data_IF_753663120245
#
_entry.id   IF_753663120245
#
_cell.length_a   1.000
_cell.length_b   1.000
_cell.length_c   1.000
_cell.angle_alpha   90.00
_cell.angle_beta   90.00
_cell.angle_gamma   90.00
#
_symmetry.space_group_name_H-M   'P 1'
#
loop_
_entity.id
_entity.type
_entity.pdbx_description
1 polymer ?
#
# COMPACT_ATOMS: atom_id res chain seq x y z
N UNK A 1 -7.01 -3.84 -23.70
CA UNK A 1 -5.89 -4.63 -23.56
C UNK A 1 -6.52 -6.19 -23.23
N UNK A 2 -6.60 -6.67 -25.11
CA UNK A 2 -7.29 -7.91 -25.47
C UNK A 2 -5.79 -9.05 -24.96
N UNK A 3 -6.19 -9.73 -23.89
CA UNK A 3 -5.12 -10.88 -23.67
C UNK A 3 -5.56 -12.12 -23.74
N UNK A 4 -6.01 -12.58 -24.84
CA UNK A 4 -6.46 -14.30 -25.70
C UNK A 4 -6.15 -15.61 -24.83
N UNK A 5 -4.78 -15.44 -24.09
CA UNK A 5 -4.55 -16.46 -23.27
C UNK A 5 -4.48 -16.51 -21.52
N UNK A 6 -5.03 -15.49 -21.23
CA UNK A 6 -5.59 -14.81 -19.97
C UNK A 6 -6.63 -16.08 -19.36
N UNK A 7 -6.73 -16.86 -18.37
CA UNK A 7 -7.46 -17.62 -17.91
C UNK A 7 -7.33 -17.30 -16.08
N UNK A 8 -8.54 -18.00 -15.82
CA UNK A 8 -8.94 -18.76 -14.57
C UNK A 8 -8.90 -20.39 -14.53
N UNK A 9 -7.39 -20.80 -14.26
CA UNK A 9 -7.85 -22.26 -13.47
C UNK A 9 -9.39 -22.62 -12.63
N UNK A 10 -9.36 -24.02 -12.79
CA UNK A 10 -10.51 -25.14 -11.90
C UNK A 10 -10.27 -24.70 -10.51
N UNK A 11 -8.62 -23.76 -9.86
CA UNK A 11 -8.65 -23.96 -8.63
C UNK A 11 -9.00 -22.08 -8.19
N UNK A 12 -9.24 -21.32 -9.20
CA UNK A 12 -9.43 -20.20 -9.22
C UNK A 12 -7.92 -19.24 -9.44
N UNK A 13 -6.70 -19.71 -9.96
CA UNK A 13 -5.66 -19.31 -9.93
C UNK A 13 -5.74 -18.35 -11.56
N UNK A 14 -5.43 -16.97 -11.42
CA UNK A 14 -5.14 -16.46 -12.54
C UNK A 14 -3.70 -16.58 -13.33
N UNK A 15 -4.34 -17.33 -14.46
CA UNK A 15 -2.74 -17.09 -15.58
C UNK A 15 -2.79 -15.77 -16.18
N UNK A 16 -1.68 -15.25 -16.57
CA UNK A 16 -1.23 -14.22 -16.89
C UNK A 16 -0.17 -13.81 -17.63
N UNK A 17 -0.18 -13.43 -18.26
CA UNK A 17 1.50 -13.08 -19.28
C UNK A 17 1.61 -12.34 -18.32
N UNK A 18 3.21 -12.50 -18.29
CA UNK A 18 4.19 -11.87 -17.40
C UNK A 18 4.35 -10.31 -16.87
N UNK A 19 3.94 -9.52 -18.54
CA UNK A 19 3.47 -8.19 -18.31
C UNK A 19 2.39 -7.84 -17.46
N UNK A 20 1.33 -8.73 -17.47
CA UNK A 20 0.08 -7.99 -17.26
C UNK A 20 0.30 -8.75 -15.61
N UNK A 21 0.35 -9.69 -15.46
CA UNK A 21 0.53 -10.29 -13.51
C UNK A 21 1.87 -9.41 -13.47
N UNK A 22 2.72 -8.56 -14.16
CA UNK A 22 3.76 -7.42 -13.10
C UNK A 22 2.79 -6.42 -12.88
N UNK A 23 2.02 -6.11 -14.07
CA UNK A 23 1.06 -4.54 -13.76
C UNK A 23 0.00 -5.00 -12.78
N UNK A 24 -0.71 -6.23 -12.43
CA UNK A 24 -1.26 -7.09 -11.53
C UNK A 24 -0.52 -6.40 -10.42
N UNK A 25 0.72 -6.88 -10.11
CA UNK A 25 1.40 -7.26 -8.92
C UNK A 25 1.32 -5.76 -8.24
N UNK A 26 1.94 -4.61 -8.92
CA UNK A 26 2.16 -3.24 -8.73
C UNK A 26 1.32 -2.75 -8.37
N UNK A 27 -0.02 -2.81 -9.34
CA UNK A 27 -1.22 -2.19 -8.95
C UNK A 27 -1.94 -2.38 -7.23
N UNK A 28 -1.72 -3.64 -7.08
CA UNK A 28 -2.13 -4.49 -5.67
C UNK A 28 -0.91 -4.18 -4.48
N UNK A 29 0.08 -3.91 -5.19
CA UNK A 29 0.99 -3.53 -4.07
C UNK A 29 0.78 -2.18 -3.44
N UNK A 30 0.36 -1.55 -4.17
CA UNK A 30 0.34 0.23 -4.01
C UNK A 30 -1.36 0.16 -3.26
N UNK A 31 -2.84 -0.72 -3.78
CA UNK A 31 -3.66 -0.69 -3.07
C UNK A 31 -3.95 -1.14 -2.25
N UNK A 32 -2.98 -2.05 -1.70
CA UNK A 32 -3.36 -2.76 -0.16
C UNK A 32 -1.71 -3.33 0.31
N UNK A 33 -0.75 -2.01 0.69
CA UNK A 33 -0.14 -2.24 1.09
C UNK A 33 0.10 -2.94 2.72
N UNK A 34 -0.95 -2.95 3.55
CA UNK A 34 -0.46 -3.78 4.62
C UNK A 34 -0.79 -5.05 4.76
N UNK A 35 -1.70 -5.66 3.73
CA UNK A 35 -2.00 -7.20 3.38
C UNK A 35 -0.53 -7.79 2.91
N UNK A 36 -0.40 -6.90 1.76
CA UNK A 36 0.99 -7.24 0.99
C UNK A 36 2.60 -7.05 2.25
N UNK A 37 2.66 -6.03 3.05
CA UNK A 37 3.32 -6.43 3.87
C UNK A 37 3.91 -7.41 4.66
N UNK A 38 2.47 -7.67 5.67
CA UNK A 38 2.30 -8.64 6.27
C UNK A 38 2.27 -9.76 6.00
N UNK A 39 2.15 -10.31 4.58
CA UNK A 39 2.57 -12.01 3.90
C UNK A 39 3.99 -11.98 3.64
N UNK A 40 4.57 -10.70 3.14
CA UNK A 40 6.30 -10.65 3.18
C UNK A 40 6.78 -11.38 4.18
N UNK A 41 6.28 -10.25 5.38
CA UNK A 41 6.72 -10.69 6.86
C UNK A 41 6.73 -12.20 6.90
N UNK A 42 5.54 -12.51 7.22
CA UNK A 42 5.41 -14.18 7.35
C UNK A 42 5.91 -14.88 6.76
N UNK A 43 6.28 -14.43 5.82
CA UNK A 43 6.72 -15.40 4.67
C UNK A 43 8.42 -15.44 4.81
N UNK A 44 8.99 -14.11 5.05
CA UNK A 44 10.33 -14.68 5.79
C UNK A 44 10.83 -14.61 6.80
N UNK A 45 9.84 -14.42 7.82
CA UNK A 45 9.69 -14.98 9.30
C UNK A 45 9.85 -16.28 9.19
N UNK A 46 9.32 -16.81 8.21
CA UNK A 46 9.05 -18.56 8.59
C UNK A 46 10.36 -19.39 7.45
N UNK A 47 10.73 -18.90 6.60
CA UNK A 47 12.04 -19.11 6.09
C UNK A 47 13.11 -18.77 7.08
N UNK A 48 12.73 -17.56 7.95
CA UNK A 48 14.34 -17.60 8.94
C UNK A 48 14.26 -19.04 10.18
N UNK A 49 12.66 -19.16 10.76
CA UNK A 49 12.48 -20.33 11.62
C UNK A 49 13.38 -21.65 10.58
N UNK A 50 12.56 -22.09 9.58
CA UNK A 50 12.66 -23.34 9.24
C UNK A 50 14.34 -23.28 8.74
N UNK A 51 14.59 -22.44 8.65
CA UNK A 51 16.88 -22.26 8.46
C UNK A 51 17.64 -23.03 9.73
N UNK A 52 16.61 -22.58 10.72
CA UNK A 52 17.26 -22.73 12.34
C UNK A 52 17.10 -24.82 12.07
N UNK A 53 16.40 -25.28 11.75
CA UNK A 53 15.66 -26.55 11.84
C UNK A 53 17.02 -27.38 11.34
N UNK A 54 17.45 -28.50 12.04
CA UNK A 54 18.64 -29.92 11.16
C UNK A 54 17.77 -30.03 9.76
N UNK A 55 18.64 -29.98 8.76
CA UNK A 55 18.22 -30.56 7.75
C UNK A 55 17.62 -29.32 6.36
N UNK A 56 17.20 -28.06 6.92
CA UNK A 56 16.55 -27.74 6.67
C UNK A 56 17.18 -26.33 6.14
N UNK A 57 18.42 -26.37 5.52
CA UNK A 57 19.80 -25.44 5.30
C UNK A 57 18.80 -24.40 4.27
N UNK A 58 18.40 -24.80 3.04
CA UNK A 58 17.89 -24.37 1.88
C UNK A 58 17.55 -23.73 2.42
N UNK A 59 16.55 -23.08 3.15
CA UNK A 59 15.21 -22.05 3.84
C UNK A 59 16.47 -20.73 3.98
N UNK A 60 17.43 -20.48 4.28
CA UNK A 60 18.09 -20.06 3.94
C UNK A 60 18.47 -19.27 2.61
N UNK A 61 18.75 -19.95 1.83
CA UNK A 61 19.09 -19.83 0.19
C UNK A 61 17.92 -19.22 0.09
N UNK A 62 16.60 -19.86 0.13
CA UNK A 62 15.71 -19.22 -0.52
C UNK A 62 15.28 -17.62 0.03
N UNK A 63 15.68 -17.54 0.92
CA UNK A 63 15.33 -16.05 1.81
C UNK A 63 16.18 -15.11 1.04
N UNK A 64 17.29 -15.53 0.92
CA UNK A 64 18.16 -14.87 0.15
C UNK A 64 18.05 -14.14 -1.14
N UNK A 65 17.47 -15.25 -1.70
CA UNK A 65 16.61 -15.47 -3.44
C UNK A 65 15.71 -14.48 -3.50
N UNK A 66 14.46 -14.44 -2.20
CA UNK A 66 13.66 -13.90 -2.92
C UNK A 66 13.83 -12.30 -2.13
N UNK A 67 14.62 -11.63 -1.07
CA UNK A 67 15.21 -10.57 -0.70
C UNK A 67 14.76 -9.69 -1.66
N UNK A 68 15.56 -9.50 -2.62
CA UNK A 68 15.21 -8.30 -3.41
C UNK A 68 14.17 -8.35 -4.55
N UNK A 69 13.60 -9.02 -4.38
CA UNK A 69 11.84 -9.28 -5.27
C UNK A 69 10.84 -9.08 -3.99
N UNK A 70 11.03 -9.17 -2.49
CA UNK A 70 10.34 -8.42 -1.48
C UNK A 70 10.74 -6.87 -1.26
N UNK A 71 12.30 -6.59 -1.55
CA UNK A 71 12.75 -4.95 -1.03
C UNK A 71 11.64 -4.49 -2.46
N UNK A 72 11.64 -4.50 -4.31
CA UNK A 72 10.98 -4.43 -4.89
C UNK A 72 9.15 -4.23 -4.45
N UNK A 73 8.45 -5.30 -3.41
CA UNK A 73 6.98 -4.73 -3.50
C UNK A 73 7.19 -4.23 -2.33
N UNK A 74 7.84 -3.99 -1.61
CA UNK A 74 7.96 -3.05 -0.10
C UNK A 74 7.97 -1.82 -0.69
N UNK A 75 8.69 -1.33 -1.69
CA UNK A 75 9.02 0.21 -2.56
C UNK A 75 7.61 0.12 -3.56
N UNK A 76 7.08 -0.96 -3.80
CA UNK A 76 5.70 -0.62 -4.95
C UNK A 76 4.90 -0.36 -3.23
N UNK A 77 4.45 -0.83 -2.78
CA UNK A 77 3.50 -0.93 -1.56
C UNK A 77 3.81 0.53 -0.93
N UNK A 78 4.89 1.33 -0.49
CA UNK A 78 4.94 2.44 -0.31
C UNK A 78 5.17 3.98 -1.08
N UNK A 79 4.72 3.47 -2.08
CA UNK A 79 4.74 4.60 -3.14
C UNK A 79 3.02 4.78 -2.94
N UNK A 80 2.41 4.06 -2.93
CA UNK A 80 0.78 3.21 -2.60
C UNK A 80 0.28 4.23 -1.21
N UNK A 81 1.15 3.73 0.07
CA UNK A 81 0.96 4.52 1.50
C UNK A 81 0.71 6.18 0.94
N UNK A 82 2.14 6.81 0.31
CA UNK A 82 2.16 8.00 0.14
C UNK A 82 0.91 8.42 -0.59
N UNK A 83 0.48 8.17 -1.68
CA UNK A 83 -0.50 8.35 -2.42
C UNK A 83 -1.90 8.37 -1.72
N UNK A 84 -2.61 7.62 -0.67
CA UNK A 84 -3.67 7.28 0.11
C UNK A 84 -3.34 8.38 1.54
N UNK A 85 -1.99 8.72 1.88
CA UNK A 85 -2.13 9.81 2.98
C UNK A 85 -2.31 11.02 2.28
N UNK A 86 -2.13 11.17 0.96
CA UNK A 86 -1.97 12.41 0.06
C UNK A 86 -3.43 13.15 0.01
N UNK A 87 -4.19 11.66 -0.40
CA UNK A 87 -5.74 12.00 -0.55
C UNK A 87 -6.56 12.42 0.46
N UNK A 88 -6.40 11.57 1.27
CA UNK A 88 -7.05 11.63 3.09
C UNK A 88 -6.85 12.98 3.17
N UNK A 89 -5.51 13.43 3.63
CA UNK A 89 -5.03 14.73 3.69
C UNK A 89 -5.63 16.02 2.58
N UNK A 90 -5.83 15.53 1.55
CA UNK A 90 -6.55 16.93 0.41
C UNK A 90 -8.13 16.83 1.10
N UNK A 91 -8.37 15.44 1.20
CA UNK A 91 -9.69 15.21 1.72
C UNK A 91 -10.25 15.92 3.11
N UNK A 92 -8.99 15.74 4.23
CA UNK A 92 -9.22 16.33 5.39
C UNK A 92 -9.32 17.97 5.08
N UNK A 93 -8.40 18.79 4.28
CA UNK A 93 -8.67 20.04 3.96
C UNK A 93 -9.80 20.26 3.21
N UNK A 94 -10.93 19.66 2.51
CA UNK A 94 -11.54 20.45 1.74
C UNK A 94 -12.66 20.12 3.17
N UNK A 95 -12.78 19.20 3.51
CA UNK A 95 -14.11 19.17 5.09
C UNK A 95 -13.60 20.78 5.85
N UNK A 96 -12.23 20.67 6.55
CA UNK A 96 -11.78 21.94 7.19
C UNK A 96 -12.22 23.29 6.71
N UNK A 97 -11.36 23.38 5.37
CA UNK A 97 -12.06 24.75 4.13
C UNK A 97 -14.04 24.98 4.38
N UNK A 98 -14.21 24.06 4.24
CA UNK A 98 -15.71 23.82 4.17
C UNK A 98 -16.45 24.31 5.79
N UNK A 99 -15.67 23.82 6.71
CA UNK A 99 -16.09 24.33 8.50
C UNK A 99 -15.93 25.69 8.03
N UNK A 100 -14.52 26.25 7.72
CA UNK A 100 -14.05 27.14 7.89
C UNK A 100 -15.23 27.97 7.30
N UNK A 101 -16.16 28.14 6.23
CA UNK A 101 -16.99 28.87 5.43
C UNK A 101 -18.31 28.70 6.27
N UNK A 102 -18.52 28.11 6.66
CA UNK A 102 -20.01 27.76 7.80
C UNK A 102 -19.65 28.60 8.54
N UNK A 103 -18.67 28.62 9.30
CA UNK A 103 -18.45 29.39 10.81
C UNK A 103 -18.32 30.68 10.53
N UNK A 104 -18.16 31.31 9.34
CA UNK A 104 -18.20 32.35 8.56
C UNK A 104 -19.55 32.98 8.57
N UNK A 105 -20.65 31.94 7.88
CA UNK A 105 -21.58 32.07 7.58
C UNK A 105 -22.71 32.65 8.72
N UNK A 106 -21.76 31.53 10.06
CA UNK A 106 -22.44 31.44 11.40
C UNK A 106 -22.18 32.70 11.97
N UNK A 107 -21.56 33.56 11.38
CA UNK A 107 -20.73 34.60 12.46
C UNK A 107 -20.03 34.31 13.48
N UNK A 108 -19.12 33.13 13.48
CA UNK A 108 -17.91 32.79 14.52
C UNK A 108 -16.93 32.98 13.68
N UNK A 109 -16.54 34.20 12.84
CA UNK A 109 -15.44 34.60 12.42
C UNK A 109 -13.69 34.29 13.25
N UNK A 110 -13.83 34.68 14.59
CA UNK A 110 -12.54 34.12 15.41
C UNK A 110 -12.69 32.70 15.64
N UNK A 111 -13.46 31.78 15.74
CA UNK A 111 -13.06 30.34 15.65
C UNK A 111 -12.69 30.23 14.02
N UNK A 112 -13.23 30.87 12.79
CA UNK A 112 -12.82 30.17 11.68
C UNK A 112 -11.17 30.85 11.42
N UNK A 113 -11.01 31.80 12.27
CA UNK A 113 -9.77 32.77 11.72
C UNK A 113 -8.47 31.62 12.69
N UNK A 114 -9.08 30.79 13.81
CA UNK A 114 -8.20 30.38 14.35
C UNK A 114 -7.67 28.88 13.68
N UNK A 115 -9.00 28.78 13.12
CA UNK A 115 -8.97 26.66 12.28
C UNK A 115 -8.12 27.11 10.92
N UNK A 116 -8.42 28.10 10.14
CA UNK A 116 -7.60 28.28 8.92
C UNK A 116 -6.17 28.77 9.48
N UNK A 117 -5.59 29.29 10.46
CA UNK A 117 -4.43 29.56 11.24
C UNK A 117 -3.66 28.32 11.23
N UNK A 118 -4.17 27.01 12.04
CA UNK A 118 -3.68 25.68 12.35
C UNK A 118 -3.80 25.01 10.90
N UNK A 119 -4.59 25.34 9.83
CA UNK A 119 -4.35 24.13 8.63
C UNK A 119 -3.64 24.83 7.83
N UNK A 120 -2.87 26.24 7.93
CA UNK A 120 -1.69 26.53 7.36
C UNK A 120 -0.40 26.35 8.29
N UNK A 121 -0.22 26.00 9.40
CA UNK A 121 0.61 25.42 10.30
C UNK A 121 1.09 26.75 10.82
N UNK A 122 0.66 27.58 11.40
CA UNK A 122 0.45 29.17 12.14
C UNK A 122 -0.09 28.99 13.41
#
# INVERSE_FOLDING_TARGET
MNEPQAFLDRFGAAHLSHLSALKFARAFAAAEPEPVMHYIEEAEDKLRAEGYLPGHRSSHSILRELRPGHALVRQWAGAGEVGLLRDQIQRLQKIILRAIAELRAAGKTGLANSLERELRGR
#
